data_IF_774771974203
#
_entry.id   IF_774771974203
#
_cell.length_a   1.000
_cell.length_b   1.000
_cell.length_c   1.000
_cell.angle_alpha   90.00
_cell.angle_beta   90.00
_cell.angle_gamma   90.00
#
_symmetry.space_group_name_H-M   'P 1'
#
loop_
_entity.id
_entity.type
_entity.pdbx_description
1 polymer ?
#
# COMPACT_ATOMS: atom_id res chain seq x y z
N UNK A 1 -9.32 -37.66 38.34
CA UNK A 1 -7.88 -37.58 38.94
C UNK A 1 -8.69 -36.28 40.00
N UNK A 2 -8.77 -36.31 41.13
CA UNK A 2 -8.89 -35.20 42.17
C UNK A 2 -7.93 -34.05 42.23
N UNK A 3 -7.51 -32.84 41.34
CA UNK A 3 -6.76 -32.27 41.79
C UNK A 3 -6.80 -31.67 42.81
N UNK A 4 -6.10 -31.13 43.59
CA UNK A 4 -6.35 -30.52 45.44
C UNK A 4 -6.05 -28.97 44.96
N UNK A 5 -6.93 -28.09 45.47
CA UNK A 5 -6.56 -26.82 45.05
C UNK A 5 -5.68 -26.09 45.73
N UNK A 6 -4.42 -26.54 46.86
CA UNK A 6 -3.38 -26.10 46.67
C UNK A 6 -2.43 -26.36 45.55
N UNK A 7 -2.37 -27.21 44.53
CA UNK A 7 -2.08 -27.75 43.79
C UNK A 7 -1.98 -26.36 42.62
N UNK A 8 -3.34 -26.31 42.42
CA UNK A 8 -3.40 -25.29 41.38
C UNK A 8 -2.72 -23.91 41.81
N UNK A 9 -2.94 -23.51 43.02
CA UNK A 9 -2.41 -22.19 43.82
C UNK A 9 -0.66 -22.51 43.73
N UNK A 10 -0.03 -23.37 43.26
CA UNK A 10 1.36 -23.65 43.47
C UNK A 10 1.39 -23.79 41.70
N UNK A 11 0.82 -23.69 40.71
CA UNK A 11 0.88 -23.51 39.40
C UNK A 11 0.85 -22.16 38.89
N UNK A 12 -0.61 -21.90 39.56
CA UNK A 12 -0.42 -20.10 39.49
C UNK A 12 0.84 -19.45 39.33
N UNK A 13 1.48 -19.28 40.61
CA UNK A 13 2.91 -18.77 41.45
C UNK A 13 3.84 -18.69 40.61
N UNK A 14 3.91 -20.57 39.99
CA UNK A 14 5.32 -20.52 39.18
C UNK A 14 5.37 -19.96 37.32
N UNK A 15 3.76 -19.53 37.17
CA UNK A 15 3.81 -18.94 36.13
C UNK A 15 3.83 -17.48 36.05
N UNK A 16 3.58 -16.69 37.29
CA UNK A 16 3.63 -15.40 37.85
C UNK A 16 5.55 -14.88 37.66
N UNK A 17 6.39 -15.90 38.06
CA UNK A 17 7.60 -15.93 38.38
C UNK A 17 8.03 -15.79 36.86
N UNK A 18 7.62 -17.16 36.31
CA UNK A 18 8.44 -17.02 34.74
C UNK A 18 7.80 -15.76 33.81
N UNK A 19 7.00 -15.26 33.86
CA UNK A 19 6.49 -13.92 33.29
C UNK A 19 7.09 -12.47 34.14
N UNK A 20 7.56 -12.46 35.20
CA UNK A 20 7.93 -11.42 35.63
C UNK A 20 9.80 -11.41 36.17
N UNK A 21 10.11 -12.89 35.64
CA UNK A 21 11.84 -13.30 35.84
C UNK A 21 12.04 -13.03 34.05
N UNK A 22 11.63 -12.77 32.66
CA UNK A 22 12.23 -12.95 31.28
C UNK A 22 12.75 -11.63 31.11
N UNK A 23 12.68 -10.65 31.96
CA UNK A 23 13.65 -9.19 31.41
C UNK A 23 15.05 -8.91 31.49
N UNK A 24 15.96 -10.22 31.82
CA UNK A 24 17.73 -9.16 31.83
C UNK A 24 18.81 -10.15 31.79
N UNK A 25 18.70 -10.70 30.76
CA UNK A 25 20.61 -11.21 30.39
C UNK A 25 21.01 -10.19 28.78
N UNK A 26 21.51 -9.22 28.31
CA UNK A 26 22.91 -8.96 29.40
C UNK A 26 24.29 -9.25 28.42
N UNK A 27 24.53 -8.99 27.02
CA UNK A 27 25.29 -9.27 26.41
C UNK A 27 26.28 -8.00 26.68
N UNK A 28 27.57 -8.11 26.76
CA UNK A 28 28.30 -6.10 26.93
C UNK A 28 28.67 -6.29 25.07
N UNK A 29 29.01 -5.49 24.63
CA UNK A 29 29.94 -5.06 23.70
C UNK A 29 30.63 -3.79 24.55
N UNK A 30 32.01 -3.68 25.13
CA UNK A 30 33.04 -2.75 24.47
C UNK A 30 33.47 -2.97 23.68
N UNK A 31 33.83 -1.30 22.64
CA UNK A 31 34.69 -1.14 22.12
C UNK A 31 34.29 0.07 20.54
N UNK A 32 34.25 1.20 21.08
CA UNK A 32 33.68 2.15 20.09
C UNK A 32 34.68 3.77 20.49
N UNK A 33 36.24 4.39 19.79
CA UNK A 33 37.07 5.33 20.29
C UNK A 33 36.01 6.43 19.59
N UNK A 34 35.52 7.28 20.57
CA UNK A 34 35.46 8.23 20.49
C UNK A 34 36.12 9.42 19.76
N UNK A 35 35.75 10.39 18.48
CA UNK A 35 36.31 11.47 18.47
C UNK A 35 35.15 13.23 18.37
N UNK A 36 35.43 14.02 18.82
CA UNK A 36 34.71 15.14 19.32
C UNK A 36 34.51 16.65 18.45
N UNK A 37 33.28 16.68 17.98
CA UNK A 37 33.12 18.14 17.75
C UNK A 37 34.09 19.20 16.78
N UNK A 38 33.39 19.38 15.91
CA UNK A 38 33.96 21.00 15.40
C UNK A 38 32.80 20.84 14.12
N UNK A 39 31.90 21.90 14.31
CA UNK A 39 30.95 22.55 14.36
C UNK A 39 30.98 24.35 13.77
N UNK A 40 31.12 24.29 12.47
CA UNK A 40 31.53 26.11 12.47
C UNK A 40 30.43 26.29 10.62
N UNK A 41 30.02 27.73 10.53
CA UNK A 41 28.69 28.11 10.13
C UNK A 41 28.99 28.80 8.90
N UNK A 42 28.12 29.08 7.73
CA UNK A 42 28.40 29.86 6.49
C UNK A 42 28.81 29.86 5.46
N UNK A 43 28.19 30.17 4.22
CA UNK A 43 27.88 31.16 3.38
C UNK A 43 28.65 30.65 2.18
N UNK A 44 27.61 30.82 0.97
CA UNK A 44 27.54 31.18 -0.73
C UNK A 44 28.56 31.38 -1.23
N UNK A 45 29.16 31.03 -2.22
CA UNK A 45 28.47 31.16 -3.78
C UNK A 45 28.56 29.94 -5.25
N UNK A 46 27.64 30.24 -6.66
CA UNK A 46 28.15 29.26 -7.48
C UNK A 46 29.09 29.78 -8.38
N UNK A 47 28.97 29.16 -9.53
CA UNK A 47 29.64 28.48 -10.40
C UNK A 47 30.84 28.60 -11.18
N UNK A 48 31.46 27.54 -12.47
CA UNK A 48 32.23 28.07 -13.82
C UNK A 48 31.63 26.70 -14.44
N UNK A 49 31.81 26.63 -15.87
CA UNK A 49 31.37 26.12 -17.20
C UNK A 49 32.75 26.20 -18.35
N UNK A 50 33.01 25.61 -19.03
CA UNK A 50 32.19 24.17 -20.36
C UNK A 50 33.56 24.19 -21.18
N UNK A 51 32.55 23.09 -22.17
CA UNK A 51 33.25 22.45 -22.75
C UNK A 51 34.19 21.73 -23.51
N UNK A 52 34.31 20.51 -24.67
CA UNK A 52 33.59 20.49 -25.94
C UNK A 52 34.45 19.46 -26.87
N UNK A 53 33.33 18.55 -27.42
CA UNK A 53 33.45 17.74 -28.82
C UNK A 53 34.98 17.06 -29.12
N UNK A 54 35.17 16.37 -29.88
CA UNK A 54 34.13 15.72 -30.70
C UNK A 54 34.82 14.12 -31.38
N UNK A 55 33.74 13.27 -31.73
CA UNK A 55 33.64 12.42 -32.52
C UNK A 55 34.96 11.25 -33.27
N UNK A 56 34.48 10.03 -33.26
CA UNK A 56 34.74 9.40 -34.75
C UNK A 56 33.66 7.93 -34.81
N UNK A 57 33.20 7.75 -35.94
CA UNK A 57 32.04 6.77 -36.24
C UNK A 57 32.81 6.13 -37.57
N UNK A 58 31.83 5.36 -37.04
CA UNK A 58 32.03 3.46 -38.16
C UNK A 58 30.96 2.74 -38.10
N UNK A 59 29.99 3.46 -39.20
CA UNK A 59 28.96 1.94 -39.28
C UNK A 59 28.88 1.09 -40.31
N UNK A 60 28.22 -0.14 -39.77
CA UNK A 60 27.93 -1.18 -40.86
C UNK A 60 25.86 -1.42 -40.62
N UNK A 61 25.27 -1.55 -42.01
CA UNK A 61 24.07 -0.91 -41.76
C UNK A 61 23.63 -2.96 -41.96
N UNK A 62 22.37 -2.88 -41.91
CA UNK A 62 21.33 -3.03 -42.25
C UNK A 62 19.88 -3.08 -41.32
N UNK A 63 18.94 -3.26 -42.10
CA UNK A 63 17.66 -2.57 -40.79
C UNK A 63 16.31 -3.56 -41.97
N UNK A 64 15.60 -4.30 -41.07
CA UNK A 64 14.39 -4.22 -41.23
C UNK A 64 13.57 -4.64 -39.86
N UNK A 65 13.05 -3.99 -39.12
CA UNK A 65 11.56 -3.29 -38.65
C UNK A 65 10.51 -4.21 -37.76
N UNK A 66 10.74 -3.79 -36.52
CA UNK A 66 9.37 -3.77 -35.60
C UNK A 66 8.48 -5.51 -35.72
N UNK A 67 7.75 -5.39 -34.70
CA UNK A 67 6.88 -4.73 -33.67
C UNK A 67 7.58 -4.69 -32.25
N UNK A 68 7.04 -3.74 -32.11
CA UNK A 68 7.23 -3.13 -30.47
C UNK A 68 6.25 -2.38 -29.80
N UNK A 69 5.21 -3.47 -29.49
CA UNK A 69 3.61 -2.59 -28.98
C UNK A 69 4.14 -1.63 -27.53
N UNK A 70 4.58 -0.41 -27.63
CA UNK A 70 3.92 0.74 -27.02
C UNK A 70 2.85 0.66 -26.60
N UNK A 71 1.98 0.27 -25.36
CA UNK A 71 0.68 0.31 -25.65
C UNK A 71 0.49 1.51 -24.91
N UNK A 72 0.34 2.47 -25.67
CA UNK A 72 0.10 3.72 -25.36
C UNK A 72 -1.43 4.06 -24.81
N UNK A 73 -1.10 4.62 -23.51
CA UNK A 73 -2.38 4.79 -22.71
C UNK A 73 -3.29 6.03 -23.38
N UNK A 74 -3.65 5.47 -24.48
CA UNK A 74 -4.98 6.12 -24.67
C UNK A 74 -6.06 6.34 -23.41
N UNK A 75 -6.40 7.57 -22.49
CA UNK A 75 -7.52 7.20 -21.80
C UNK A 75 -8.35 6.62 -22.27
N UNK A 76 -9.10 5.66 -21.77
CA UNK A 76 -10.48 5.25 -22.17
C UNK A 76 -11.07 6.32 -21.32
N UNK A 77 -11.14 6.98 -22.04
CA UNK A 77 -12.70 8.33 -21.84
C UNK A 77 -13.90 6.73 -21.92
N UNK A 78 -14.31 6.70 -20.61
CA UNK A 78 -15.04 6.68 -19.93
C UNK A 78 -16.40 7.95 -20.62
N UNK A 79 -17.11 7.35 -21.24
CA UNK A 79 -18.44 8.60 -21.70
C UNK A 79 -18.79 8.91 -19.98
N UNK A 80 -18.83 10.39 -19.84
CA UNK A 80 -18.98 10.88 -18.48
C UNK A 80 -20.67 10.50 -17.59
N UNK A 81 -20.22 9.20 -17.17
CA UNK A 81 -21.32 8.67 -16.75
C UNK A 81 -21.60 9.29 -15.58
N UNK A 82 -23.60 9.48 -15.32
CA UNK A 82 -23.41 10.81 -14.40
C UNK A 82 -23.79 9.79 -13.13
N UNK A 83 -22.93 10.29 -12.52
CA UNK A 83 -22.67 9.27 -10.59
C UNK A 83 -24.06 9.41 -9.94
N UNK A 84 -24.44 10.42 -10.04
CA UNK A 84 -26.04 10.90 -9.61
C UNK A 84 -26.81 9.61 -9.96
N UNK A 85 -26.98 9.41 -11.60
CA UNK A 85 -27.61 8.59 -12.25
C UNK A 85 -27.35 7.13 -11.98
N UNK A 86 -26.32 7.12 -11.95
CA UNK A 86 -26.29 5.35 -11.57
C UNK A 86 -26.24 5.42 -9.65
N UNK A 87 -25.76 5.85 -9.33
CA UNK A 87 -25.86 6.01 -7.78
C UNK A 87 -27.85 6.02 -7.22
N UNK A 88 -28.31 6.83 -7.94
CA UNK A 88 -30.00 6.78 -8.40
C UNK A 88 -30.57 5.56 -8.48
N UNK A 89 -29.89 5.12 -9.23
CA UNK A 89 -30.76 3.28 -9.56
C UNK A 89 -29.59 1.97 -8.73
N UNK A 90 -29.16 2.88 -8.23
CA UNK A 90 -28.17 1.66 -7.31
C UNK A 90 -29.02 0.59 -5.77
N UNK A 91 -28.96 -0.40 -5.98
CA UNK A 91 -29.91 -0.81 -5.03
C UNK A 91 -28.64 -1.62 -4.14
N UNK A 92 -27.66 -0.75 -4.24
CA UNK A 92 -26.18 -1.72 -2.93
C UNK A 92 -26.85 -1.21 -1.78
N UNK A 93 -26.20 -1.32 -0.80
CA UNK A 93 -26.44 -1.10 0.49
C UNK A 93 -24.89 0.29 0.72
N UNK A 94 -24.32 0.04 -0.03
CA UNK A 94 -22.87 1.16 0.38
C UNK A 94 -22.06 0.88 -1.16
N UNK A 95 -21.98 2.68 -1.29
CA UNK A 95 -20.89 3.08 -2.19
C UNK A 95 -19.45 3.32 -1.80
N UNK A 96 -18.42 3.23 -2.75
CA UNK A 96 -16.78 3.30 -2.23
C UNK A 96 -16.87 4.69 -3.19
N UNK A 97 -16.08 5.33 -2.62
CA UNK A 97 -15.32 6.80 -3.54
C UNK A 97 -13.94 6.11 -3.07
N UNK A 98 -13.23 6.73 -4.14
CA UNK A 98 -11.29 6.98 -4.13
C UNK A 98 -10.98 7.68 -4.81
N UNK A 99 -10.60 8.37 -3.79
CA UNK A 99 -10.12 9.98 -4.40
C UNK A 99 -8.54 9.85 -5.35
N UNK A 100 -8.12 9.39 -5.98
CA UNK A 100 -6.63 9.10 -6.48
C UNK A 100 -5.55 10.05 -6.45
N UNK A 101 -6.31 11.53 -6.37
CA UNK A 101 -4.98 12.03 -5.97
C UNK A 101 -4.88 12.59 -4.62
N UNK A 102 -5.48 12.63 -3.56
CA UNK A 102 -5.53 12.87 -2.18
C UNK A 102 -5.29 11.42 -1.55
N UNK A 103 -5.25 9.85 -2.45
CA UNK A 103 -4.92 9.15 -1.73
C UNK A 103 -5.96 8.60 -0.62
N UNK A 104 -7.60 8.77 -0.62
CA UNK A 104 -8.43 8.56 0.04
C UNK A 104 -9.96 7.54 -0.21
N UNK A 105 -9.93 6.48 0.74
CA UNK A 105 -11.10 5.80 -0.21
C UNK A 105 -12.33 6.28 1.16
N UNK A 106 -13.29 6.54 0.90
CA UNK A 106 -14.39 6.92 2.01
C UNK A 106 -15.97 5.79 1.32
N UNK A 107 -16.25 5.44 2.39
CA UNK A 107 -17.58 4.03 2.33
C UNK A 107 -18.63 5.00 2.51
N UNK A 108 -19.44 5.10 1.79
CA UNK A 108 -21.08 5.93 1.81
C UNK A 108 -22.18 4.77 2.11
N UNK A 109 -22.97 5.10 2.95
CA UNK A 109 -24.34 4.52 3.10
C UNK A 109 -25.33 4.83 3.69
N UNK A 110 -26.45 4.35 2.55
CA UNK A 110 -27.71 5.43 2.49
C UNK A 110 -28.12 5.76 3.62
N UNK A 111 -28.07 7.69 3.95
CA UNK A 111 -29.14 8.08 4.73
C UNK A 111 -30.52 7.64 4.50
N UNK A 112 -31.28 8.54 5.83
CA UNK A 112 -32.94 8.72 6.10
C UNK A 112 -32.88 9.47 4.19
N UNK A 113 -33.10 10.11 3.54
CA UNK A 113 -33.33 10.38 2.30
C UNK A 113 -33.16 8.82 1.09
N UNK A 114 -32.50 8.08 1.03
CA UNK A 114 -32.42 6.96 0.47
C UNK A 114 -31.03 7.07 -0.62
N UNK A 115 -30.12 8.42 -0.23
CA UNK A 115 -29.15 8.99 -0.92
C UNK A 115 -27.74 8.45 -0.24
N UNK A 116 -26.79 7.98 -0.84
CA UNK A 116 -25.47 8.15 -0.17
C UNK A 116 -24.46 8.84 0.10
N UNK A 117 -24.98 9.58 0.80
CA UNK A 117 -24.25 10.98 1.77
C UNK A 117 -24.22 10.16 3.42
N UNK A 118 -24.23 9.39 3.68
CA UNK A 118 -23.79 8.82 4.79
C UNK A 118 -22.36 8.68 4.96
N UNK A 119 -21.30 9.16 5.43
CA UNK A 119 -19.83 8.39 5.65
C UNK A 119 -19.79 7.72 7.27
N UNK A 120 -19.67 6.40 6.43
CA UNK A 120 -19.70 5.30 7.26
C UNK A 120 -17.97 5.06 7.69
N UNK A 121 -17.22 5.22 6.69
CA UNK A 121 -15.62 5.30 7.41
C UNK A 121 -14.76 5.87 6.31
N UNK A 122 -13.66 6.82 6.59
CA UNK A 122 -12.80 7.50 5.60
C UNK A 122 -11.53 7.25 6.29
N UNK A 123 -10.60 6.15 5.36
CA UNK A 123 -9.30 6.15 5.55
C UNK A 123 -8.39 6.39 4.37
N UNK A 124 -6.72 6.54 4.75
CA UNK A 124 -5.66 6.31 3.84
C UNK A 124 -6.06 5.19 2.96
N UNK A 125 -5.76 5.43 1.37
CA UNK A 125 -5.08 4.32 0.20
C UNK A 125 -4.52 4.51 -0.50
N UNK A 126 -3.51 3.46 -0.87
CA UNK A 126 -2.45 3.79 -1.68
C UNK A 126 -2.99 3.53 -3.01
N UNK A 127 -2.68 4.04 -4.01
CA UNK A 127 -3.18 3.85 -5.12
C UNK A 127 -2.10 3.86 -6.30
N UNK A 128 -2.37 3.38 -7.67
CA UNK A 128 -1.05 2.97 -8.64
C UNK A 128 -0.71 4.24 -8.98
N UNK A 129 1.03 3.96 -9.03
CA UNK A 129 1.74 4.98 -9.10
C UNK A 129 1.37 5.42 -10.77
N UNK A 130 2.31 6.71 -11.61
CA UNK A 130 1.82 6.59 -12.46
C UNK A 130 0.05 6.84 -13.19
N UNK A 131 -0.84 7.51 -12.45
CA UNK A 131 -2.25 6.67 -12.92
C UNK A 131 -2.56 5.29 -13.40
N UNK A 132 -1.63 4.06 -13.14
CA UNK A 132 -1.94 2.98 -13.29
C UNK A 132 -3.41 2.90 -12.78
N UNK A 133 -3.58 3.21 -11.76
CA UNK A 133 -5.13 2.82 -10.93
C UNK A 133 -6.35 3.18 -12.11
N UNK A 134 -6.82 2.98 -12.62
CA UNK A 134 -7.99 3.72 -13.65
C UNK A 134 -8.94 3.99 -13.16
N UNK A 135 -9.14 5.65 -13.54
CA UNK A 135 -10.10 6.14 -13.17
C UNK A 135 -11.90 5.72 -13.67
N UNK A 136 -13.09 5.75 -12.92
CA UNK A 136 -14.31 5.50 -13.36
C UNK A 136 -15.53 5.00 -12.28
N UNK A 137 -16.62 3.99 -13.05
CA UNK A 137 -16.99 3.53 -12.00
C UNK A 137 -17.67 2.23 -12.06
N UNK A 138 -16.88 1.43 -11.18
CA UNK A 138 -16.77 0.09 -10.75
C UNK A 138 -17.65 -0.82 -10.20
N UNK A 139 -18.30 -2.13 -10.37
CA UNK A 139 -18.91 -3.10 -9.69
C UNK A 139 -18.24 -4.30 -8.71
N UNK A 140 -18.02 -4.36 -7.83
CA UNK A 140 -17.37 -5.19 -6.90
C UNK A 140 -18.17 -6.47 -7.33
N UNK A 141 -16.82 -7.43 -7.54
CA UNK A 141 -17.17 -8.92 -8.74
C UNK A 141 -17.28 -10.27 -7.46
N UNK A 142 -16.45 -10.11 -7.02
CA UNK A 142 -15.61 -11.00 -5.34
C UNK A 142 -14.99 -10.56 -4.42
N UNK A 143 -14.68 -11.58 -3.62
CA UNK A 143 -13.55 -11.37 -2.46
C UNK A 143 -12.86 -12.88 -2.24
N UNK A 144 -11.78 -12.63 -1.71
CA UNK A 144 -10.69 -13.40 -0.99
C UNK A 144 -10.20 -12.89 -0.12
N UNK A 145 -10.45 -14.34 1.03
CA UNK A 145 -9.51 -13.35 2.17
C UNK A 145 -7.61 -13.38 2.16
N UNK A 146 -7.55 -14.06 1.37
CA UNK A 146 -5.90 -14.00 0.81
C UNK A 146 -5.63 -13.93 -0.92
N UNK A 147 -5.36 -12.94 -1.24
CA UNK A 147 -4.62 -13.33 -2.57
C UNK A 147 -3.30 -12.82 -2.97
N UNK A 148 -2.63 -13.58 -3.87
CA UNK A 148 -1.18 -13.32 -4.61
C UNK A 148 -1.37 -11.96 -5.20
N UNK A 149 -0.61 -11.33 -5.15
CA UNK A 149 0.35 -10.45 -6.16
C UNK A 149 1.17 -10.34 -6.93
N UNK A 150 1.46 -11.11 -8.23
CA UNK A 150 2.33 -11.97 -8.44
C UNK A 150 3.64 -10.72 -8.58
N UNK A 151 4.80 -11.29 -7.71
CA UNK A 151 6.38 -10.70 -7.60
C UNK A 151 6.33 -9.35 -6.56
N UNK A 152 4.99 -9.29 -5.83
CA UNK A 152 4.63 -8.23 -4.97
C UNK A 152 4.37 -8.52 -3.44
N UNK A 153 3.92 -9.88 -3.36
CA UNK A 153 3.40 -11.16 -1.97
C UNK A 153 2.08 -10.95 -2.10
N UNK A 154 1.05 -11.20 -0.71
CA UNK A 154 -0.05 -11.10 -0.51
C UNK A 154 -0.71 -9.89 0.01
N UNK A 155 -2.11 -10.29 0.27
CA UNK A 155 -2.74 -9.40 0.24
C UNK A 155 -4.15 -9.61 1.02
N UNK A 156 -4.62 -9.33 1.95
CA UNK A 156 -5.81 -9.67 2.94
C UNK A 156 -7.03 -9.06 2.42
N UNK A 157 -8.35 -9.73 2.43
CA UNK A 157 -9.98 -9.32 1.89
C UNK A 157 -9.63 -8.40 0.76
N UNK A 158 -9.16 -8.84 -0.19
CA UNK A 158 -8.68 -8.76 -1.96
C UNK A 158 -10.63 -8.81 -2.10
N UNK A 159 -11.04 -7.82 -2.21
CA UNK A 159 -12.66 -7.25 -2.91
C UNK A 159 -11.93 -6.65 -4.41
N UNK A 160 -12.76 -7.59 -5.08
CA UNK A 160 -12.19 -7.54 -7.11
C UNK A 160 -13.48 -6.46 -7.55
N UNK A 161 -13.04 -5.40 -8.46
CA UNK A 161 -13.83 -5.08 -9.40
C UNK A 161 -13.55 -6.06 -10.77
N UNK A 162 -15.08 -5.32 -11.57
CA UNK A 162 -14.80 -5.78 -12.58
C UNK A 162 -14.02 -5.55 -14.08
N UNK A 163 -13.34 -4.62 -13.14
CA UNK A 163 -11.97 -3.34 -14.36
C UNK A 163 -10.35 -4.15 -13.79
N UNK A 164 -10.67 -5.53 -13.23
CA UNK A 164 -9.32 -6.27 -12.72
C UNK A 164 -7.95 -5.11 -11.63
N UNK A 165 -9.13 -3.93 -10.88
CA UNK A 165 -8.63 -3.54 -10.12
C UNK A 165 -8.89 -4.41 -8.52
N UNK A 166 -8.15 -4.40 -7.39
CA UNK A 166 -9.01 -4.87 -6.38
C UNK A 166 -8.42 -3.96 -5.18
N UNK A 167 -9.45 -3.79 -4.63
CA UNK A 167 -9.80 -3.17 -2.93
C UNK A 167 -8.94 -4.36 -2.39
N UNK A 168 -7.41 -4.07 -1.14
CA UNK A 168 -7.33 -4.80 -0.27
C UNK A 168 -6.49 -4.20 0.79
N UNK A 169 -6.13 -5.03 1.68
CA UNK A 169 -4.97 -4.59 2.58
C UNK A 169 -3.99 -3.76 2.25
N UNK A 170 -2.81 -3.72 2.88
CA UNK A 170 -1.53 -3.50 2.64
C UNK A 170 -0.97 -4.68 2.19
N UNK A 171 0.73 -5.19 1.57
CA UNK A 171 0.73 -6.51 1.47
C UNK A 171 1.54 -7.16 2.84
N UNK A 172 1.58 -8.24 2.60
CA UNK A 172 2.59 -9.29 3.32
C UNK A 172 3.52 -10.38 2.61
N UNK A 173 4.49 -10.32 3.33
CA UNK A 173 5.47 -11.93 2.42
C UNK A 173 4.73 -13.02 2.02
N UNK A 174 3.96 -13.08 3.09
CA UNK A 174 3.09 -14.90 3.14
C UNK A 174 2.00 -14.44 3.11
N UNK A 175 0.77 -15.81 2.93
CA UNK A 175 -0.61 -16.07 3.66
C UNK A 175 -0.60 -16.10 4.79
N UNK A 176 0.15 -15.53 5.70
CA UNK A 176 -0.05 -15.41 7.18
C UNK A 176 0.41 -13.75 7.73
N UNK A 177 -0.81 -13.24 8.41
CA UNK A 177 -0.98 -11.61 9.05
C UNK A 177 -0.03 -11.47 9.61
N UNK A 178 1.22 -11.94 10.17
CA UNK A 178 2.63 -11.68 11.06
C UNK A 178 3.40 -11.10 10.16
N UNK A 179 2.99 -11.23 8.78
CA UNK A 179 4.34 -10.89 7.47
C UNK A 179 3.65 -9.99 6.90
N UNK A 180 3.25 -8.58 7.85
CA UNK A 180 2.77 -7.39 6.86
C UNK A 180 4.30 -6.70 6.43
N UNK A 181 4.38 -6.13 5.33
CA UNK A 181 5.57 -5.83 4.55
C UNK A 181 5.31 -3.80 5.35
N UNK A 182 6.53 -3.81 6.27
CA UNK A 182 5.79 -2.50 6.80
C UNK A 182 6.14 -1.10 5.69
N UNK A 183 6.84 -1.45 4.61
CA UNK A 183 6.61 -0.56 3.89
C UNK A 183 5.92 -0.18 3.01
N UNK A 184 4.79 -1.12 2.83
CA UNK A 184 3.74 -1.03 2.12
C UNK A 184 2.39 -0.21 3.21
N UNK A 185 2.47 -0.86 4.24
CA UNK A 185 1.61 0.05 4.82
C UNK A 185 1.93 1.07 5.45
N UNK A 186 3.27 1.81 5.57
CA UNK A 186 3.24 3.21 5.14
C UNK A 186 3.69 3.64 4.15
N UNK A 187 3.04 2.99 2.95
CA UNK A 187 2.87 3.59 1.76
C UNK A 187 1.65 4.56 1.58
N UNK A 188 0.43 4.02 2.72
CA UNK A 188 -0.86 4.25 2.45
C UNK A 188 -1.36 5.61 2.56
N UNK A 189 -2.18 5.94 1.78
CA UNK A 189 -2.23 7.38 1.45
C UNK A 189 -1.10 8.07 0.67
N UNK A 190 -0.51 7.56 -0.62
CA UNK A 190 -0.05 7.94 -1.25
C UNK A 190 0.30 6.78 -2.58
N UNK A 191 0.36 7.43 -4.03
CA UNK A 191 0.31 6.66 -5.30
C UNK A 191 2.00 5.37 -4.33
N UNK A 192 1.96 4.50 -4.24
CA UNK A 192 2.74 3.21 -4.24
C UNK A 192 2.81 1.73 -5.07
N UNK A 193 1.28 1.63 -5.64
CA UNK A 193 1.00 -0.18 -6.55
C UNK A 193 1.32 0.22 -7.21
N UNK A 194 1.39 -1.17 -8.41
CA UNK A 194 1.00 -1.18 -9.46
C UNK A 194 -0.33 -0.93 -10.46
N UNK A 195 -1.09 -0.62 -9.23
CA UNK A 195 -2.53 -0.48 -10.31
C UNK A 195 -3.72 -0.89 -9.30
N UNK A 196 -3.46 -1.82 -8.14
CA UNK A 196 -4.61 -1.94 -6.90
C UNK A 196 -4.42 -0.86 -6.12
N UNK A 197 -5.78 -1.21 -5.00
CA UNK A 197 -5.36 -0.29 -4.10
C UNK A 197 -5.76 -0.66 -2.66
N UNK A 198 -4.61 -0.54 -2.05
CA UNK A 198 -4.25 -0.71 -0.37
C UNK A 198 -4.83 0.15 0.50
N UNK A 199 -5.42 -0.46 1.90
CA UNK A 199 -5.72 0.38 2.21
C UNK A 199 -5.75 -0.17 3.63
N UNK A 200 -6.29 0.23 5.14
CA UNK A 200 -6.13 -0.02 6.37
C UNK A 200 -7.33 -1.14 6.64
#
# INVERSE_FOLDING_TARGET
MKIKLSTIVLITVLIIIAIVGGTKLGHQNEDTPQQTVENTDNSETTPRETSKNNVTQTSSSNQVTQETTKKGSTPIISEKLDVDEVLSNSNADYFIYIELGGGTITVYGKSVSGKYDEVIKSSPASVGLDQSTPAGIFYLKGRKEWMEIEGEGFVRYATMSDHDVSISSALYETDDGNTLIRKSYLGLGQPATGGNIYTV
#
